data_IF_441151073373
#
_entry.id   IF_441151073373
#
_cell.length_a   1.000
_cell.length_b   1.000
_cell.length_c   1.000
_cell.angle_alpha   90.00
_cell.angle_beta   90.00
_cell.angle_gamma   90.00
#
_symmetry.space_group_name_H-M   'P 1'
#
loop_
_entity.id
_entity.type
_entity.pdbx_description
1 polymer ?
#
# COMPACT_ATOMS: atom_id res chain seq x y z
N UNK A 1 16.76 11.06 30.16
CA UNK A 1 16.37 10.03 29.45
C UNK A 1 15.38 10.41 28.19
N UNK A 2 15.99 11.23 27.64
CA UNK A 2 15.61 11.98 26.61
C UNK A 2 15.42 11.51 24.75
N UNK A 3 16.73 10.68 24.80
CA UNK A 3 16.57 10.41 23.13
C UNK A 3 16.08 9.10 22.76
N UNK A 4 15.27 8.47 23.89
CA UNK A 4 14.39 7.44 23.26
C UNK A 4 12.63 7.91 22.87
N UNK A 5 12.81 9.21 23.28
CA UNK A 5 11.25 9.78 22.75
C UNK A 5 11.64 10.53 21.58
N UNK A 6 13.24 11.15 21.14
CA UNK A 6 13.31 11.87 19.85
C UNK A 6 13.62 10.68 19.23
N UNK A 7 13.90 9.24 19.38
CA UNK A 7 13.89 8.34 18.54
C UNK A 7 12.52 8.03 17.77
N UNK A 8 11.62 7.71 19.12
CA UNK A 8 10.30 7.39 18.62
C UNK A 8 9.67 8.12 17.90
N UNK A 9 9.98 9.67 18.14
CA UNK A 9 8.84 10.59 17.31
C UNK A 9 10.00 10.85 15.39
N UNK A 10 11.07 10.19 14.97
CA UNK A 10 11.30 10.63 14.34
C UNK A 10 11.12 9.20 13.20
N UNK A 11 11.15 7.74 14.03
CA UNK A 11 10.48 6.52 13.47
C UNK A 11 8.83 6.99 13.25
N UNK A 12 8.16 7.51 13.77
CA UNK A 12 6.82 7.72 13.43
C UNK A 12 6.17 9.08 12.81
N UNK A 13 7.49 9.54 12.62
CA UNK A 13 7.35 10.73 11.77
C UNK A 13 8.13 10.20 9.95
N UNK A 14 8.59 9.46 10.21
CA UNK A 14 9.36 8.31 8.99
C UNK A 14 7.98 7.67 8.29
N UNK A 15 7.01 7.14 9.38
CA UNK A 15 6.14 6.31 8.55
C UNK A 15 5.46 7.08 8.58
N UNK A 16 4.90 8.27 8.84
CA UNK A 16 4.17 9.26 8.52
C UNK A 16 4.16 9.30 6.70
N UNK A 17 5.76 10.07 6.42
CA UNK A 17 6.04 10.12 5.23
C UNK A 17 6.06 9.16 4.23
N UNK A 18 6.55 7.88 4.60
CA UNK A 18 6.06 6.51 4.06
C UNK A 18 4.71 6.60 3.60
N UNK A 19 3.26 6.69 4.57
CA UNK A 19 2.06 6.13 4.34
C UNK A 19 1.78 7.10 3.44
N UNK A 20 2.00 8.81 3.27
CA UNK A 20 2.21 9.69 2.24
C UNK A 20 2.06 9.73 1.24
N UNK A 21 3.38 8.82 0.90
CA UNK A 21 4.20 8.38 -0.35
C UNK A 21 3.23 7.17 -0.79
N UNK A 22 2.72 6.42 0.03
CA UNK A 22 1.82 5.24 -0.50
C UNK A 22 0.60 5.30 -1.49
N UNK A 23 -0.22 6.74 -0.39
CA UNK A 23 -1.34 7.34 -0.83
C UNK A 23 -1.04 7.78 -2.56
N UNK A 24 0.04 8.91 -2.28
CA UNK A 24 0.52 9.50 -3.82
C UNK A 24 0.21 8.46 -4.89
N UNK A 25 1.00 7.47 -4.43
CA UNK A 25 1.31 6.46 -5.54
C UNK A 25 -0.25 5.42 -6.06
N UNK A 26 -0.98 5.32 -4.79
CA UNK A 26 -2.15 5.16 -4.96
C UNK A 26 -3.19 5.84 -6.36
N UNK A 27 -2.98 6.89 -5.94
CA UNK A 27 -3.97 7.90 -6.67
C UNK A 27 -3.16 8.02 -8.08
N UNK A 28 -1.80 7.97 -8.32
CA UNK A 28 -1.62 7.53 -9.52
C UNK A 28 -1.37 6.54 -9.96
N UNK A 29 -1.78 5.33 -9.05
CA UNK A 29 -2.12 4.03 -9.87
C UNK A 29 -3.50 4.06 -10.44
N UNK A 30 -4.12 4.40 -9.61
CA UNK A 30 -5.41 4.96 -10.27
C UNK A 30 -5.85 5.52 -11.77
N UNK A 31 -4.93 6.86 -11.98
CA UNK A 31 -5.08 7.49 -12.91
C UNK A 31 -4.59 6.65 -13.91
N UNK A 32 -3.39 5.94 -14.13
CA UNK A 32 -3.01 5.30 -14.65
C UNK A 32 -3.53 3.64 -15.25
N UNK A 33 -4.41 3.32 -14.50
CA UNK A 33 -4.85 2.17 -14.47
C UNK A 33 -6.55 2.77 -15.19
N UNK A 34 -7.23 3.77 -15.07
CA UNK A 34 -8.36 4.22 -16.02
C UNK A 34 -7.63 4.57 -17.42
N UNK A 35 -6.20 5.24 -17.64
CA UNK A 35 -6.05 5.11 -18.95
C UNK A 35 -5.69 3.60 -19.94
N UNK A 36 -5.13 2.57 -19.25
CA UNK A 36 -5.13 1.53 -19.56
C UNK A 36 -6.56 0.83 -19.46
N UNK A 37 -7.46 0.99 -19.01
CA UNK A 37 -8.78 0.53 -18.96
C UNK A 37 -9.34 1.47 -20.68
N UNK A 38 -9.45 2.71 -20.55
CA UNK A 38 -9.67 2.77 -21.64
C UNK A 38 -8.91 2.47 -23.24
N UNK A 39 -7.81 1.94 -23.22
CA UNK A 39 -6.80 1.57 -24.21
C UNK A 39 -7.04 0.52 -24.60
N UNK A 40 -7.63 -0.54 -23.46
CA UNK A 40 -8.21 -1.79 -23.67
C UNK A 40 -9.34 -2.18 -24.11
N UNK A 41 -9.82 -3.30 -24.85
CA UNK A 41 -10.89 -3.18 -25.53
C UNK A 41 -12.15 -3.90 -24.34
N UNK A 42 -13.51 -3.63 -24.39
CA UNK A 42 -14.31 -3.68 -22.94
C UNK A 42 -13.90 -5.28 -23.58
N UNK A 43 -14.42 -6.52 -22.04
CA UNK A 43 -14.59 -7.46 -22.27
C UNK A 43 -16.11 -7.42 -22.73
N UNK A 44 -15.86 -8.84 -24.19
CA UNK A 44 -17.23 -8.95 -24.76
C UNK A 44 -17.87 -9.96 -24.05
N UNK A 45 -19.52 -10.50 -23.65
CA UNK A 45 -20.20 -11.54 -23.21
C UNK A 45 -20.63 -12.30 -25.17
N UNK A 46 -19.98 -13.55 -25.03
CA UNK A 46 -20.10 -14.34 -26.19
C UNK A 46 -20.55 -15.27 -25.77
N UNK A 47 -21.90 -16.12 -25.69
CA UNK A 47 -22.78 -16.99 -25.79
C UNK A 47 -22.58 -17.49 -24.42
N UNK A 48 -22.60 -16.38 -23.26
CA UNK A 48 -22.22 -17.13 -21.85
C UNK A 48 -21.18 -17.09 -21.28
N UNK A 49 -20.18 -16.83 -21.88
CA UNK A 49 -18.47 -16.52 -21.84
C UNK A 49 -17.89 -15.09 -21.95
N UNK A 50 -17.16 -14.77 -21.27
CA UNK A 50 -16.35 -13.44 -21.12
C UNK A 50 -15.30 -13.73 -21.87
N UNK A 51 -15.38 -13.06 -23.20
CA UNK A 51 -13.88 -13.10 -24.49
C UNK A 51 -13.31 -11.85 -24.23
N UNK A 52 -11.75 -12.09 -23.48
CA UNK A 52 -11.22 -10.79 -24.11
C UNK A 52 -10.64 -11.00 -25.74
N UNK A 53 -10.18 -10.08 -26.04
CA UNK A 53 -9.85 -9.34 -27.35
C UNK A 53 -8.34 -8.79 -26.86
N UNK A 54 -7.01 -9.74 -28.11
CA UNK A 54 -6.22 -9.36 -28.13
C UNK A 54 -6.22 -7.93 -28.24
N UNK A 55 -4.70 -7.22 -27.68
CA UNK A 55 -4.64 -5.98 -28.11
C UNK A 55 -5.05 -5.73 -29.70
N UNK A 56 -5.05 -4.11 -30.30
CA UNK A 56 -4.52 -4.16 -31.75
C UNK A 56 -2.96 -4.20 -31.49
N UNK A 57 -2.50 -4.16 -32.75
CA UNK A 57 -0.60 -3.63 -32.51
C UNK A 57 -0.24 -2.62 -32.23
N UNK A 58 -1.50 -1.40 -32.70
CA UNK A 58 -0.93 -0.51 -32.03
C UNK A 58 -1.38 0.06 -30.45
N UNK A 59 -2.88 -0.89 -30.05
CA UNK A 59 -2.46 -0.91 -28.17
C UNK A 59 -1.51 -1.50 -27.87
N UNK A 60 -0.68 -2.68 -28.48
CA UNK A 60 0.22 -2.95 -27.97
C UNK A 60 1.98 -2.50 -27.62
N UNK A 61 1.32 -1.37 -28.86
CA UNK A 61 3.19 -0.54 -28.21
C UNK A 61 2.65 0.78 -27.14
N UNK A 62 1.25 0.82 -27.29
CA UNK A 62 0.76 2.36 -26.44
C UNK A 62 0.71 1.71 -24.88
N UNK A 63 0.52 0.51 -24.62
CA UNK A 63 0.21 0.12 -23.38
C UNK A 63 1.55 -0.38 -22.62
N UNK A 64 2.35 -0.63 -23.12
CA UNK A 64 3.91 -0.86 -21.98
C UNK A 64 4.02 0.18 -20.57
N UNK A 65 3.73 1.19 -21.68
CA UNK A 65 4.45 2.55 -20.25
C UNK A 65 3.39 3.17 -19.71
N UNK A 66 2.26 2.10 -19.72
CA UNK A 66 1.39 2.65 -18.34
C UNK A 66 1.56 1.11 -17.63
N UNK A 67 1.14 0.07 -18.31
CA UNK A 67 1.54 -1.34 -17.66
C UNK A 67 2.69 -1.26 -16.70
N UNK A 68 4.05 -1.05 -17.32
CA UNK A 68 5.01 -1.08 -16.30
C UNK A 68 5.28 -0.76 -14.95
N UNK A 69 4.94 0.81 -15.21
CA UNK A 69 4.66 1.88 -14.06
C UNK A 69 3.60 1.19 -13.09
N UNK A 70 2.58 0.51 -13.41
CA UNK A 70 1.40 0.25 -12.51
C UNK A 70 1.98 -1.06 -12.06
N UNK A 71 3.15 -2.30 -12.56
CA UNK A 71 3.50 -3.11 -11.98
C UNK A 71 3.61 -2.59 -10.87
N UNK A 72 5.33 -1.94 -11.13
CA UNK A 72 6.41 -1.45 -10.01
C UNK A 72 5.57 -0.49 -8.76
N UNK A 73 4.68 -0.08 -9.10
CA UNK A 73 3.80 0.93 -8.01
C UNK A 73 3.18 0.30 -7.32
N UNK A 74 2.25 -1.13 -7.43
CA UNK A 74 1.47 -2.19 -6.67
C UNK A 74 2.91 -2.66 -5.44
N UNK A 75 3.99 -3.23 -6.33
CA UNK A 75 5.49 -3.85 -5.44
C UNK A 75 6.13 -2.76 -4.35
N UNK A 76 5.77 -1.88 -5.08
CA UNK A 76 6.66 -0.68 -3.77
C UNK A 76 5.29 -0.20 -2.91
N UNK A 77 4.43 -0.19 -3.41
CA UNK A 77 3.43 0.10 -2.52
C UNK A 77 3.46 -1.09 -1.12
N UNK A 78 3.66 -2.13 -1.60
CA UNK A 78 3.30 -3.25 -0.90
C UNK A 78 4.75 -3.23 -0.14
N UNK A 79 5.79 -3.07 -0.84
CA UNK A 79 7.11 -3.11 0.17
C UNK A 79 7.70 -2.17 1.19
N UNK A 80 6.73 -0.81 1.11
CA UNK A 80 6.93 0.45 1.89
C UNK A 80 5.53 0.19 2.92
N UNK A 81 4.24 -0.57 2.69
CA UNK A 81 3.31 -0.76 3.46
C UNK A 81 3.80 -2.15 4.47
N UNK A 82 4.51 -3.39 4.06
CA UNK A 82 4.76 -3.87 5.37
C UNK A 82 5.68 -3.17 5.91
N UNK A 83 6.72 -2.19 5.22
CA UNK A 83 8.14 -1.83 6.33
C UNK A 83 7.32 -1.32 7.29
N UNK A 84 6.17 -0.03 6.76
CA UNK A 84 5.82 0.81 7.81
C UNK A 84 4.93 -0.18 8.93
N UNK A 85 3.89 -1.26 8.76
CA UNK A 85 3.99 -1.84 9.59
C UNK A 85 4.92 -2.55 10.44
N UNK A 86 5.66 -3.08 9.99
CA UNK A 86 6.86 -3.42 11.14
C UNK A 86 7.27 -2.34 12.13
N UNK A 87 7.39 -1.12 11.44
CA UNK A 87 7.60 -0.48 12.30
C UNK A 87 7.20 0.20 13.09
N UNK A 88 5.73 0.52 12.68
CA UNK A 88 4.83 0.32 13.78
C UNK A 88 4.58 -0.39 14.99
N UNK A 89 4.52 -1.88 14.65
CA UNK A 89 4.44 -2.68 15.31
C UNK A 89 5.55 -2.97 16.68
N UNK A 90 6.71 -2.51 16.33
CA UNK A 90 8.05 -2.08 16.88
C UNK A 90 7.64 -0.94 18.17
N UNK A 91 7.29 0.16 17.44
CA UNK A 91 6.95 1.43 18.36
C UNK A 91 5.85 1.24 19.34
N UNK A 92 4.84 0.68 19.26
CA UNK A 92 3.89 0.15 19.66
C UNK A 92 4.04 -0.73 20.38
N UNK A 93 5.11 -1.32 20.65
CA UNK A 93 5.35 -2.17 21.82
C UNK A 93 6.60 -1.81 22.90
N UNK A 94 7.28 -0.53 22.20
CA UNK A 94 8.16 0.12 23.27
C UNK A 94 7.40 1.11 23.61
N UNK A 95 6.46 1.41 23.12
CA UNK A 95 5.75 2.62 23.93
C UNK A 95 4.52 1.89 24.94
N UNK A 96 4.60 1.05 24.56
CA UNK A 96 3.23 -0.14 25.58
C UNK A 96 3.54 0.56 27.11
N UNK A 97 4.56 0.20 27.49
CA UNK A 97 4.98 0.61 29.16
C UNK A 97 4.97 1.96 29.65
N UNK A 98 5.62 2.96 28.64
CA UNK A 98 5.14 4.41 28.91
C UNK A 98 3.42 4.59 28.72
N UNK A 99 2.93 3.74 28.08
CA UNK A 99 1.10 3.76 28.24
C UNK A 99 0.47 3.64 29.41
N UNK A 100 0.86 2.64 30.01
CA UNK A 100 0.46 1.76 30.56
C UNK A 100 0.99 2.33 32.42
N UNK A 101 1.77 3.06 32.26
CA UNK A 101 2.54 3.92 33.41
C UNK A 101 1.73 5.11 33.48
N UNK A 102 1.20 5.48 32.66
CA UNK A 102 0.67 7.39 32.60
C UNK A 102 -1.17 6.95 32.97
N UNK A 103 -1.53 5.57 32.17
CA UNK A 103 -2.79 5.56 31.70
C UNK A 103 -2.88 4.17 32.53
N UNK A 104 -3.15 3.72 33.77
CA UNK A 104 -3.19 2.56 34.31
C UNK A 104 -4.86 1.52 33.93
N UNK A 105 -5.82 2.48 33.77
CA UNK A 105 -6.84 1.65 33.57
C UNK A 105 -6.99 1.59 31.01
N UNK A 106 -5.61 1.78 30.90
CA UNK A 106 -6.08 1.59 29.24
C UNK A 106 -6.23 0.26 28.53
N UNK A 107 -7.36 -0.23 28.58
CA UNK A 107 -7.64 -1.20 27.64
C UNK A 107 -6.78 -1.52 26.25
N UNK A 108 -6.01 -2.15 25.82
CA UNK A 108 -5.37 -2.55 24.92
C UNK A 108 -5.94 -3.76 24.02
N UNK A 109 -6.41 -3.38 22.98
CA UNK A 109 -6.63 -4.72 22.32
C UNK A 109 -5.63 -4.66 21.26
N UNK A 110 -5.28 -6.08 20.82
CA UNK A 110 -4.14 -6.76 20.13
C UNK A 110 -5.16 -7.37 18.77
N UNK A 111 -4.70 -6.67 17.61
CA UNK A 111 -5.30 -7.44 16.80
C UNK A 111 -4.17 -8.46 16.36
N UNK A 112 -4.29 -9.89 15.77
CA UNK A 112 -3.90 -10.74 15.58
C UNK A 112 -4.45 -10.88 13.73
N UNK A 113 -3.36 -10.89 13.29
CA UNK A 113 -3.43 -11.06 11.50
C UNK A 113 -2.68 -12.73 11.27
N UNK A 114 -3.90 -13.45 11.30
CA UNK A 114 -3.66 -14.71 10.74
C UNK A 114 -2.86 -14.99 9.35
N UNK A 115 -1.63 -15.19 8.59
CA UNK A 115 -0.96 -15.15 7.94
C UNK A 115 -2.18 -15.66 6.82
N UNK A 116 -2.75 -15.03 5.87
CA UNK A 116 -3.23 -15.60 4.68
C UNK A 116 -2.21 -16.55 4.07
N UNK A 117 -3.03 -18.06 4.11
CA UNK A 117 -2.22 -19.29 3.49
C UNK A 117 -2.15 -19.07 2.15
#
# INVERSE_FOLDING_TARGET
MLLKQDDYLMDFSECLARHESILRGLLEYKSRRDVVLTLMPPPQMVNGQIVSFLPTRQQMLELPPHLIPLGTMVVSSRQLSSANVEILTRLCKEFKPMMIKHFPGLNIHSISMEPTA
#
